data_IF_768722420286
#
_entry.id   IF_768722420286
#
_cell.length_a   1.000
_cell.length_b   1.000
_cell.length_c   1.000
_cell.angle_alpha   90.00
_cell.angle_beta   90.00
_cell.angle_gamma   90.00
#
_symmetry.space_group_name_H-M   'P 1'
#
loop_
_entity.id
_entity.type
_entity.pdbx_description
1 polymer ?
#
# COMPACT_ATOMS: atom_id res chain seq x y z
N UNK A 1 -10.59 44.67 -23.43
CA UNK A 1 -9.79 43.42 -23.83
C UNK A 1 -11.08 41.85 -23.81
N UNK A 2 -11.20 40.72 -24.51
CA UNK A 2 -11.93 39.93 -24.15
C UNK A 2 -11.75 39.58 -23.07
N UNK A 3 -12.97 38.97 -22.16
CA UNK A 3 -13.00 37.79 -21.10
C UNK A 3 -12.43 36.65 -21.67
N UNK A 4 -11.14 35.85 -21.40
CA UNK A 4 -11.39 34.08 -21.89
C UNK A 4 -11.90 33.95 -21.04
N UNK A 5 -13.10 33.27 -21.06
CA UNK A 5 -14.20 31.78 -20.69
C UNK A 5 -13.26 30.92 -20.87
N UNK A 6 -12.70 30.23 -19.61
CA UNK A 6 -12.04 28.79 -19.17
C UNK A 6 -13.19 28.14 -19.21
N UNK A 7 -13.58 27.48 -20.32
CA UNK A 7 -14.21 26.44 -20.46
C UNK A 7 -13.80 25.23 -20.13
N UNK A 8 -13.49 24.91 -18.64
CA UNK A 8 -12.61 23.62 -18.61
C UNK A 8 -14.02 22.69 -18.23
N UNK A 9 -14.17 21.78 -18.84
CA UNK A 9 -15.11 20.39 -18.27
C UNK A 9 -14.54 19.57 -17.03
N UNK A 10 -15.21 19.62 -15.91
CA UNK A 10 -14.66 18.67 -14.88
C UNK A 10 -15.22 17.42 -15.57
N UNK A 11 -13.82 17.16 -15.75
CA UNK A 11 -13.70 15.67 -16.53
C UNK A 11 -13.44 15.04 -14.70
N UNK A 12 -14.37 14.40 -14.36
CA UNK A 12 -14.97 13.85 -13.06
C UNK A 12 -13.73 13.09 -12.79
N UNK A 13 -12.65 13.66 -12.18
CA UNK A 13 -11.16 12.75 -11.74
C UNK A 13 -11.31 11.68 -11.27
N UNK A 14 -11.15 10.37 -11.30
CA UNK A 14 -11.47 9.33 -10.49
C UNK A 14 -11.07 9.82 -9.11
N UNK A 15 -11.74 9.18 -8.03
CA UNK A 15 -11.43 9.55 -6.85
C UNK A 15 -9.50 9.10 -6.36
N UNK A 16 -9.54 7.99 -7.21
CA UNK A 16 -8.33 6.86 -6.76
C UNK A 16 -8.31 6.58 -8.42
N UNK A 17 -6.50 6.78 -8.90
CA UNK A 17 -5.98 6.97 -9.95
C UNK A 17 -4.84 5.70 -9.62
N UNK A 18 -4.24 4.25 -10.21
CA UNK A 18 -3.05 3.47 -10.69
C UNK A 18 -1.79 4.40 -10.93
N UNK A 19 -1.09 4.13 -10.44
CA UNK A 19 0.46 4.70 -10.49
C UNK A 19 0.36 5.03 -12.08
N UNK A 20 0.56 4.17 -12.67
CA UNK A 20 0.09 3.84 -13.98
C UNK A 20 -0.80 5.15 -14.80
N UNK A 21 -1.83 5.00 -14.54
CA UNK A 21 -2.60 6.03 -14.83
C UNK A 21 -2.30 7.40 -14.38
N UNK A 22 -1.75 7.77 -13.24
CA UNK A 22 -0.92 9.01 -12.67
C UNK A 22 -0.13 9.46 -14.32
N UNK A 23 1.19 8.62 -14.01
CA UNK A 23 2.17 8.65 -15.19
C UNK A 23 1.63 9.31 -16.81
N UNK A 24 0.34 8.49 -16.86
CA UNK A 24 -0.16 8.72 -18.29
C UNK A 24 -0.86 9.89 -18.52
N UNK A 25 -1.57 10.22 -17.05
CA UNK A 25 -2.44 11.89 -16.94
C UNK A 25 -1.37 12.79 -16.63
N UNK A 26 -0.01 12.44 -16.33
CA UNK A 26 1.16 13.53 -16.58
C UNK A 26 1.42 13.75 -17.70
N UNK A 27 2.03 12.89 -18.04
CA UNK A 27 2.05 13.08 -19.81
C UNK A 27 1.30 13.87 -20.84
N UNK A 28 -0.11 14.15 -20.46
CA UNK A 28 -1.07 14.50 -21.25
C UNK A 28 -1.22 16.28 -20.71
N UNK A 29 -0.65 16.64 -19.58
CA UNK A 29 -1.12 17.62 -18.58
C UNK A 29 0.55 18.35 -19.15
N UNK A 30 1.65 17.74 -18.45
CA UNK A 30 3.08 18.67 -18.50
C UNK A 30 3.89 18.12 -19.83
N UNK A 31 4.90 19.09 -19.97
CA UNK A 31 5.52 18.39 -20.91
C UNK A 31 7.00 17.72 -20.61
N UNK A 32 7.32 17.16 -19.28
CA UNK A 32 7.96 16.72 -18.56
C UNK A 32 7.44 15.77 -17.75
N UNK A 33 7.00 14.28 -18.66
CA UNK A 33 6.07 13.52 -17.40
C UNK A 33 6.76 12.92 -16.40
N UNK A 34 5.99 12.82 -15.44
CA UNK A 34 6.80 11.77 -13.81
C UNK A 34 6.68 10.38 -14.18
N UNK A 35 7.43 10.23 -13.35
CA UNK A 35 8.12 8.25 -13.82
C UNK A 35 7.75 7.73 -12.59
N UNK A 36 7.79 6.27 -12.73
CA UNK A 36 7.18 5.98 -11.02
C UNK A 36 8.34 5.88 -10.22
N UNK A 37 9.30 6.62 -10.45
CA UNK A 37 11.27 6.30 -9.44
C UNK A 37 10.07 7.74 -8.48
N UNK A 38 9.87 8.83 -9.30
CA UNK A 38 9.26 10.11 -8.97
C UNK A 38 7.79 9.82 -7.62
N UNK A 39 7.34 8.96 -8.13
CA UNK A 39 5.89 8.84 -7.19
C UNK A 39 6.67 7.98 -5.96
N UNK A 40 7.66 7.17 -6.09
CA UNK A 40 8.24 6.43 -5.20
C UNK A 40 8.89 6.81 -4.32
N UNK A 41 9.85 7.70 -4.87
CA UNK A 41 10.51 8.95 -3.88
C UNK A 41 9.46 9.87 -3.39
N UNK A 42 8.60 10.47 -3.79
CA UNK A 42 7.38 11.52 -2.87
C UNK A 42 7.04 10.73 -2.17
N UNK A 43 6.34 9.47 -2.04
CA UNK A 43 5.83 8.32 -1.16
C UNK A 43 6.48 7.99 0.16
N UNK A 44 8.14 7.40 -0.32
CA UNK A 44 9.06 7.79 0.65
C UNK A 44 9.32 8.96 1.86
N UNK A 45 9.46 9.81 0.94
CA UNK A 45 9.61 11.00 1.28
C UNK A 45 8.25 11.58 2.38
N UNK A 46 7.02 11.17 2.34
CA UNK A 46 6.09 11.14 2.90
C UNK A 46 5.32 12.68 2.16
N UNK A 47 5.26 13.01 1.03
CA UNK A 47 5.04 13.95 0.48
C UNK A 47 3.61 13.60 -0.64
N UNK A 48 3.37 12.16 -0.57
CA UNK A 48 1.87 11.76 -0.87
C UNK A 48 1.82 10.30 -0.32
N UNK A 49 0.48 9.91 -0.37
CA UNK A 49 0.08 8.92 0.55
C UNK A 49 -0.26 7.68 -0.87
N UNK A 50 -0.03 6.83 -0.89
CA UNK A 50 0.17 5.75 -1.85
C UNK A 50 -1.32 4.43 -0.99
N UNK A 51 -1.88 4.01 -1.58
CA UNK A 51 -3.01 3.33 -0.86
C UNK A 51 -3.30 2.37 -1.91
N UNK A 52 -3.45 1.26 -0.35
CA UNK A 52 -3.58 -0.44 -1.55
C UNK A 52 -4.70 -0.43 -1.94
N UNK A 53 -4.98 -1.46 -2.95
CA UNK A 53 -5.87 -1.91 -3.87
C UNK A 53 -5.98 -3.29 -3.92
N UNK A 54 -7.18 -3.89 -3.32
CA UNK A 54 -7.42 -5.13 -2.83
C UNK A 54 -8.76 -5.41 -4.06
N UNK A 55 -8.42 -6.44 -5.01
CA UNK A 55 -9.24 -7.14 -6.04
C UNK A 55 -10.28 -8.01 -5.22
N UNK A 56 -10.44 -8.27 -4.01
CA UNK A 56 -11.48 -8.72 -3.82
C UNK A 56 -11.92 -8.09 -2.24
N UNK A 57 -13.10 -8.36 -2.02
CA UNK A 57 -13.19 -7.98 -0.26
C UNK A 57 -12.11 -8.36 0.68
N UNK A 58 -12.12 -7.44 1.58
CA UNK A 58 -10.25 -8.47 2.68
C UNK A 58 -11.63 -7.89 3.80
N UNK A 59 -10.76 -8.99 4.93
CA UNK A 59 -11.38 -8.72 6.11
C UNK A 59 -10.11 -8.44 7.09
N UNK A 60 -9.89 -6.91 7.78
CA UNK A 60 -9.03 -6.71 8.60
C UNK A 60 -9.26 -6.99 9.92
N UNK A 61 -8.31 -6.69 10.66
CA UNK A 61 -9.04 -7.60 12.33
C UNK A 61 -7.01 -6.46 12.85
N UNK A 62 -7.64 -5.94 13.79
CA UNK A 62 -6.56 -4.79 15.00
C UNK A 62 -5.29 -5.80 15.45
N UNK A 63 -3.84 -5.22 15.20
CA UNK A 63 -2.92 -5.76 15.58
C UNK A 63 -2.80 -5.46 17.51
N UNK A 64 -2.50 -6.75 18.44
CA UNK A 64 -2.29 -6.53 19.22
C UNK A 64 -0.97 -5.94 19.29
N UNK A 65 -0.66 -4.56 20.59
CA UNK A 65 0.21 -4.34 21.30
C UNK A 65 0.34 -4.77 22.60
N UNK A 66 1.46 -4.71 22.92
CA UNK A 66 2.19 -4.77 24.64
C UNK A 66 2.98 -3.72 24.41
N UNK A 67 2.90 -2.31 25.06
CA UNK A 67 3.79 -1.26 25.43
C UNK A 67 4.63 -1.13 23.98
N UNK A 68 3.59 -0.42 23.33
CA UNK A 68 3.90 -0.50 21.94
C UNK A 68 4.70 -1.45 20.78
N UNK A 69 5.02 -2.52 21.49
CA UNK A 69 5.70 -3.35 20.57
C UNK A 69 4.23 -4.50 19.99
N UNK A 70 4.03 -4.57 19.01
CA UNK A 70 3.75 -6.09 18.15
C UNK A 70 3.81 -7.52 19.17
N UNK A 71 2.48 -7.73 19.50
CA UNK A 71 2.83 -9.32 20.18
C UNK A 71 2.58 -10.18 18.93
N UNK A 72 3.63 -10.88 19.36
CA UNK A 72 3.97 -12.21 18.79
C UNK A 72 3.18 -13.60 19.42
N UNK A 73 3.10 -14.43 19.17
CA UNK A 73 2.81 -15.91 19.13
C UNK A 73 3.27 -16.82 18.30
N UNK A 74 4.09 -17.72 19.22
CA UNK A 74 4.77 -18.75 18.32
C UNK A 74 3.77 -19.49 17.96
N UNK A 75 4.12 -20.02 16.46
CA UNK A 75 2.89 -20.82 15.95
C UNK A 75 3.97 -22.58 15.82
N UNK A 76 3.29 -23.36 16.88
CA UNK A 76 3.74 -24.54 16.85
C UNK A 76 2.98 -25.33 15.52
N UNK A 77 3.12 -25.03 14.94
CA UNK A 77 2.83 -25.98 13.23
C UNK A 77 3.04 -27.62 13.52
N UNK A 78 2.40 -28.43 13.29
CA UNK A 78 2.79 -29.95 12.87
C UNK A 78 2.73 -29.62 11.37
N UNK A 79 3.90 -30.61 10.73
CA UNK A 79 3.90 -30.18 8.94
C UNK A 79 2.68 -29.66 8.22
N UNK A 80 1.57 -30.38 8.53
CA UNK A 80 0.52 -30.12 8.18
C UNK A 80 -0.36 -28.43 7.92
N UNK A 81 -0.41 -28.12 9.03
CA UNK A 81 -0.70 -26.37 9.32
C UNK A 81 -0.10 -25.98 8.94
N UNK A 82 1.31 -25.84 8.09
CA UNK A 82 2.25 -24.61 7.51
C UNK A 82 2.03 -24.24 6.19
N UNK A 83 1.34 -25.10 5.80
CA UNK A 83 0.64 -24.46 4.29
C UNK A 83 -0.88 -23.12 4.07
N UNK A 84 -1.39 -23.47 5.51
CA UNK A 84 -2.66 -22.34 5.74
C UNK A 84 -2.21 -21.03 5.92
N UNK A 85 -0.65 -21.25 7.25
CA UNK A 85 -0.14 -20.14 7.65
C UNK A 85 0.36 -19.07 7.22
N UNK A 86 1.31 -19.27 5.74
CA UNK A 86 2.10 -19.06 5.14
C UNK A 86 1.63 -17.43 5.15
N UNK A 87 0.67 -16.57 4.62
CA UNK A 87 0.00 -15.00 4.51
C UNK A 87 1.04 -14.50 5.32
N UNK A 88 0.88 -14.78 7.05
CA UNK A 88 1.22 -14.06 7.95
C UNK A 88 2.02 -14.52 8.89
N UNK A 89 3.05 -15.33 8.65
CA UNK A 89 3.96 -15.86 9.37
C UNK A 89 5.16 -15.09 9.36
N UNK A 90 5.57 -14.87 10.30
CA UNK A 90 7.08 -14.44 10.15
C UNK A 90 8.09 -15.12 10.16
N UNK A 91 9.33 -15.29 9.34
CA UNK A 91 10.30 -16.18 10.44
C UNK A 91 11.44 -15.47 10.70
N UNK A 92 11.39 -16.00 12.05
CA UNK A 92 12.46 -15.45 12.77
C UNK A 92 13.42 -16.16 13.95
N UNK A 93 14.50 -16.65 13.52
CA UNK A 93 15.16 -17.77 13.96
C UNK A 93 14.70 -19.13 13.19
N UNK A 94 14.72 -19.90 14.18
CA UNK A 94 14.20 -22.01 13.82
C UNK A 94 12.83 -21.86 13.63
N UNK A 95 11.87 -20.38 13.97
CA UNK A 95 10.60 -20.80 14.81
C UNK A 95 9.66 -19.68 13.46
N UNK A 96 8.41 -19.59 13.89
CA UNK A 96 7.22 -19.14 13.11
C UNK A 96 6.80 -18.54 14.25
N UNK A 97 6.60 -17.38 13.33
CA UNK A 97 5.54 -16.19 14.92
C UNK A 97 4.34 -15.36 13.53
N UNK A 98 3.11 -15.57 14.41
CA UNK A 98 2.23 -15.24 13.87
C UNK A 98 2.20 -13.89 14.89
N UNK A 99 1.44 -12.90 14.64
CA UNK A 99 0.81 -11.60 14.54
C UNK A 99 -0.21 -11.74 15.59
N UNK A 100 -0.55 -11.26 16.78
CA UNK A 100 -1.46 -11.74 17.80
C UNK A 100 -2.59 -10.17 17.30
N UNK A 101 -3.56 -10.91 17.24
CA UNK A 101 -4.74 -10.27 16.79
C UNK A 101 -5.76 -9.53 18.05
N UNK A 102 -6.35 -8.52 18.15
CA UNK A 102 -7.89 -8.31 19.04
C UNK A 102 -8.80 -7.94 18.40
N UNK A 103 -10.26 -7.62 19.30
CA UNK A 103 -11.19 -7.33 19.07
C UNK A 103 -11.74 -7.55 17.76
N UNK A 104 -12.96 -7.72 17.38
CA UNK A 104 -13.75 -7.92 16.10
C UNK A 104 -12.94 -7.54 14.64
N UNK A 105 -13.24 -8.84 13.74
CA UNK A 105 -13.29 -8.42 12.44
C UNK A 105 -14.09 -7.27 11.89
N UNK A 106 -13.18 -6.38 11.05
CA UNK A 106 -13.48 -5.42 10.35
C UNK A 106 -14.01 -5.84 8.92
N UNK A 107 -14.89 -5.70 8.05
CA UNK A 107 -15.09 -5.65 6.46
C UNK A 107 -15.22 -4.29 6.23
N UNK A 108 -14.28 -3.53 5.65
CA UNK A 108 -13.94 -2.33 5.33
C UNK A 108 -15.02 -2.58 4.25
N UNK A 109 -16.03 -1.56 4.02
CA UNK A 109 -16.78 -0.70 2.85
C UNK A 109 -15.95 -0.56 1.64
N UNK A 110 -14.92 -0.20 1.63
CA UNK A 110 -14.24 0.25 0.36
C UNK A 110 -12.79 -0.79 0.10
N UNK A 111 -12.26 -1.29 -1.15
CA UNK A 111 -11.18 -2.17 -1.47
C UNK A 111 -10.19 -1.44 -1.62
N UNK A 112 -10.11 -0.07 -0.95
CA UNK A 112 -8.44 0.74 -0.90
C UNK A 112 -8.29 1.22 0.78
N UNK A 113 -6.92 1.26 0.91
CA UNK A 113 -6.57 1.08 2.26
C UNK A 113 -5.61 2.07 1.98
N UNK A 114 -5.66 3.11 2.62
CA UNK A 114 -4.45 4.11 2.66
C UNK A 114 -3.36 3.80 4.16
N UNK A 115 -2.38 4.04 3.30
CA UNK A 115 -1.37 3.52 3.82
C UNK A 115 0.00 4.44 4.50
N UNK A 116 0.34 4.64 5.68
CA UNK A 116 1.24 5.67 6.04
C UNK A 116 2.70 5.12 6.01
N UNK A 117 3.00 3.97 5.10
CA UNK A 117 4.00 3.15 4.89
C UNK A 117 4.79 3.08 5.89
N UNK A 118 4.54 2.31 6.95
CA UNK A 118 5.25 2.65 8.09
C UNK A 118 5.89 1.00 8.27
N UNK A 119 5.24 0.16 7.47
CA UNK A 119 5.72 -1.63 7.95
C UNK A 119 6.27 -2.15 6.42
N UNK A 120 5.53 -3.44 6.45
CA UNK A 120 6.56 -4.20 5.10
C UNK A 120 5.87 -3.40 3.29
N UNK A 121 4.98 -2.42 3.60
CA UNK A 121 4.41 -2.45 2.52
C UNK A 121 5.62 -0.60 1.97
N UNK A 122 6.19 -0.17 3.19
CA UNK A 122 7.35 0.73 3.15
C UNK A 122 8.72 -0.25 2.27
N UNK A 123 9.07 -1.15 2.80
CA UNK A 123 10.19 -2.51 2.20
C UNK A 123 9.68 -2.63 0.78
N UNK A 124 8.52 -3.17 0.44
CA UNK A 124 8.37 -3.10 -0.79
C UNK A 124 8.39 -1.85 -1.73
N UNK A 125 7.72 -0.82 -1.28
CA UNK A 125 8.20 0.62 -2.27
C UNK A 125 9.60 1.28 -2.73
N UNK A 126 10.47 0.66 -1.19
CA UNK A 126 11.83 0.60 -1.64
C UNK A 126 12.39 -0.43 -2.60
N UNK A 127 12.09 -1.07 -2.83
CA UNK A 127 12.28 -2.38 -4.01
C UNK A 127 11.80 -1.88 -5.18
N UNK A 128 10.47 -1.25 -5.11
CA UNK A 128 9.76 -0.78 -6.37
C UNK A 128 10.54 0.54 -6.86
N UNK A 129 10.82 0.86 -6.26
CA UNK A 129 12.10 2.62 -6.41
C UNK A 129 13.46 1.61 -6.81
N UNK A 130 13.81 0.92 -6.20
CA UNK A 130 15.14 0.38 -6.75
C UNK A 130 15.26 -0.10 -7.86
N UNK A 131 14.03 -0.88 -8.37
CA UNK A 131 14.00 -1.71 -9.86
C UNK A 131 13.77 -0.54 -10.45
N UNK A 132 12.66 0.80 -10.41
CA UNK A 132 12.81 1.56 -10.94
C UNK A 132 13.66 2.63 -11.71
N UNK A 133 14.96 2.07 -10.75
CA UNK A 133 15.93 3.37 -11.35
C UNK A 133 17.06 2.17 -11.94
N UNK A 134 17.28 0.94 -12.08
CA UNK A 134 18.07 -0.06 -12.37
C UNK A 134 17.40 -0.18 -14.05
N UNK A 135 16.24 0.62 -14.86
CA UNK A 135 15.97 -0.05 -15.94
C UNK A 135 16.47 1.58 -16.51
#
# INVERSE_FOLDING_TARGET
>A
MPQIQTNSKSEIMPKWITISEAIYISKQIYNSPITDSDIYRNALCGDIILSIYFQSPVIVRKVQKIEDKLKLKVINTTVEDKNEFISESFHFSSEYYSVCTEGKYICPNQQIIDTWLVGHEHSIVKILLAESLCK
#
